data_IF_322204943922
#
_entry.id   IF_322204943922
#
_cell.length_a   1.000
_cell.length_b   1.000
_cell.length_c   1.000
_cell.angle_alpha   90.00
_cell.angle_beta   90.00
_cell.angle_gamma   90.00
#
_symmetry.space_group_name_H-M   'P 1'
#
loop_
_entity.id
_entity.type
_entity.pdbx_description
1 polymer ?
#
# COMPACT_ATOMS: atom_id res chain seq x y z
N UNK A 1 13.88 -9.44 -28.61
CA UNK A 1 13.56 -7.96 -28.33
C UNK A 1 13.72 -7.11 -29.88
N UNK A 2 12.57 -6.68 -30.36
CA UNK A 2 12.88 -5.29 -31.41
C UNK A 2 13.51 -6.50 -32.80
N UNK A 3 13.20 -7.73 -33.35
CA UNK A 3 13.85 -8.48 -34.22
C UNK A 3 15.14 -9.27 -33.72
N UNK A 4 15.62 -8.68 -32.54
CA UNK A 4 16.78 -10.08 -31.98
C UNK A 4 16.46 -10.94 -31.21
N UNK A 5 16.63 -12.46 -31.80
CA UNK A 5 16.51 -13.01 -30.61
C UNK A 5 17.61 -13.49 -29.66
N UNK A 6 17.51 -13.72 -28.40
CA UNK A 6 18.30 -13.76 -27.11
C UNK A 6 17.24 -14.30 -26.27
N UNK A 7 17.96 -15.05 -24.85
CA UNK A 7 17.55 -15.21 -23.79
C UNK A 7 16.69 -14.28 -23.07
N UNK A 8 16.76 -12.77 -23.18
CA UNK A 8 16.22 -11.81 -22.49
C UNK A 8 14.72 -12.00 -22.86
N UNK A 9 13.66 -12.30 -21.96
CA UNK A 9 12.16 -12.17 -21.80
C UNK A 9 11.80 -10.89 -21.43
N UNK A 10 11.98 -9.87 -20.30
CA UNK A 10 11.46 -8.70 -20.42
C UNK A 10 13.23 -8.10 -19.79
N UNK A 11 13.20 -6.75 -19.73
CA UNK A 11 14.37 -5.99 -19.19
C UNK A 11 13.77 -4.80 -18.10
N UNK A 12 14.72 -4.04 -17.58
CA UNK A 12 13.92 -2.53 -16.96
C UNK A 12 14.09 -3.15 -15.72
N UNK A 13 14.77 -4.60 -14.81
CA UNK A 13 14.01 -4.58 -13.36
C UNK A 13 15.57 -4.21 -12.71
N UNK A 14 14.88 -4.62 -11.56
CA UNK A 14 16.53 -3.80 -10.52
C UNK A 14 16.78 -5.52 -9.83
N UNK A 15 15.90 -5.93 -8.60
CA UNK A 15 16.16 -6.90 -8.39
C UNK A 15 14.75 -8.22 -7.69
N UNK A 16 14.57 -8.96 -9.11
CA UNK A 16 13.60 -9.38 -9.44
C UNK A 16 13.46 -10.82 -8.44
N UNK A 17 12.88 -11.02 -7.22
CA UNK A 17 12.88 -12.14 -6.54
C UNK A 17 11.95 -13.43 -6.67
N UNK A 18 10.46 -12.92 -6.82
CA UNK A 18 9.43 -13.62 -6.79
C UNK A 18 9.06 -13.62 -8.34
N UNK A 19 8.84 -15.04 -8.76
CA UNK A 19 8.31 -15.07 -9.85
C UNK A 19 7.32 -16.64 -9.94
N UNK A 20 6.02 -16.54 -10.53
CA UNK A 20 5.23 -17.29 -10.72
C UNK A 20 3.97 -17.34 -11.46
N UNK A 21 3.50 -18.40 -12.29
CA UNK A 21 2.52 -18.48 -13.48
C UNK A 21 1.21 -18.79 -12.40
N UNK A 22 0.04 -17.87 -13.12
CA UNK A 22 -1.20 -18.20 -13.37
C UNK A 22 -1.91 -19.23 -14.17
N UNK A 23 -2.93 -19.54 -13.59
CA UNK A 23 -3.49 -21.17 -14.62
C UNK A 23 -3.69 -20.83 -15.62
N UNK A 24 -3.80 -19.57 -15.93
CA UNK A 24 -4.32 -18.95 -17.37
C UNK A 24 -2.80 -18.52 -18.24
N UNK A 25 -1.62 -19.00 -17.81
CA UNK A 25 -0.38 -18.25 -18.33
C UNK A 25 0.26 -16.94 -18.16
N UNK A 26 -0.40 -16.26 -17.44
CA UNK A 26 -0.22 -15.02 -16.65
C UNK A 26 1.16 -15.02 -15.44
N UNK A 27 1.82 -14.24 -15.90
CA UNK A 27 3.38 -14.51 -15.28
C UNK A 27 3.56 -13.38 -14.17
N UNK A 28 3.23 -13.71 -13.04
CA UNK A 28 3.42 -12.56 -11.95
C UNK A 28 4.97 -12.76 -11.10
N UNK A 29 5.38 -11.07 -10.95
CA UNK A 29 6.42 -11.02 -10.30
C UNK A 29 6.67 -10.21 -9.55
N UNK A 30 7.58 -10.18 -8.16
CA UNK A 30 7.51 -9.59 -7.49
C UNK A 30 9.23 -8.87 -7.35
N UNK A 31 9.46 -7.62 -7.15
CA UNK A 31 10.35 -6.71 -7.14
C UNK A 31 10.92 -6.38 -6.13
N UNK A 32 11.88 -5.64 -5.35
CA UNK A 32 12.67 -4.91 -4.89
C UNK A 32 13.07 -3.34 -4.96
N UNK A 33 12.37 -2.45 -4.64
CA UNK A 33 12.56 -0.87 -5.05
C UNK A 33 13.82 -0.51 -4.34
N UNK A 34 14.02 0.21 -4.53
CA UNK A 34 15.34 1.06 -3.78
C UNK A 34 14.93 1.55 -2.00
N UNK A 35 14.22 3.16 -1.58
CA UNK A 35 14.11 3.69 -0.42
C UNK A 35 12.30 3.29 -0.79
N UNK A 36 11.83 3.10 -1.67
CA UNK A 36 10.34 3.38 -1.92
C UNK A 36 9.52 2.01 -3.10
N UNK A 37 9.21 1.79 -3.92
CA UNK A 37 7.97 1.11 -4.91
C UNK A 37 8.69 0.17 -5.10
N UNK A 38 9.01 -0.99 -4.03
CA UNK A 38 8.88 -2.79 -4.06
C UNK A 38 7.63 -2.51 -4.91
N UNK A 39 8.16 -3.66 -6.23
CA UNK A 39 6.65 -4.14 -6.99
C UNK A 39 5.92 -5.03 -7.02
N UNK A 40 4.83 -4.97 -7.73
CA UNK A 40 4.11 -6.16 -8.44
C UNK A 40 3.73 -6.07 -9.94
N UNK A 41 4.04 -7.12 -10.35
CA UNK A 41 4.31 -6.92 -12.03
C UNK A 41 3.57 -8.00 -12.83
N UNK A 42 2.91 -7.78 -13.75
CA UNK A 42 2.81 -9.02 -14.64
C UNK A 42 3.42 -8.75 -15.62
N UNK A 43 3.99 -9.78 -16.28
CA UNK A 43 5.37 -9.95 -17.11
C UNK A 43 5.06 -10.25 -18.55
N UNK A 44 5.45 -9.23 -19.61
CA UNK A 44 4.91 -9.53 -20.94
C UNK A 44 5.80 -9.23 -22.07
N UNK A 45 6.24 -10.26 -22.48
CA UNK A 45 7.40 -10.68 -23.64
C UNK A 45 7.86 -9.67 -24.44
N UNK A 46 9.00 -9.31 -24.53
CA UNK A 46 9.75 -8.07 -24.70
C UNK A 46 9.70 -6.86 -23.90
N UNK A 47 9.11 -6.40 -22.88
CA UNK A 47 8.13 -4.99 -22.00
C UNK A 47 9.65 -4.72 -21.28
N UNK A 48 9.76 -3.63 -21.07
CA UNK A 48 10.38 -2.99 -20.69
C UNK A 48 10.26 -2.63 -18.80
N UNK A 49 10.31 -2.51 -17.97
CA UNK A 49 10.44 -1.95 -16.76
C UNK A 49 10.41 -1.15 -15.76
N UNK A 50 11.10 -0.44 -16.67
CA UNK A 50 11.61 1.00 -16.36
C UNK A 50 12.68 1.05 -15.42
N UNK A 51 12.93 0.40 -14.86
CA UNK A 51 14.45 0.37 -14.26
C UNK A 51 15.30 0.81 -15.19
N UNK A 52 16.94 1.44 -15.05
CA UNK A 52 16.70 2.50 -13.23
C UNK A 52 15.94 3.80 -13.78
N UNK A 53 15.44 3.85 -14.78
CA UNK A 53 15.05 5.49 -14.99
C UNK A 53 13.31 5.75 -14.24
N UNK A 54 12.90 4.44 -13.79
CA UNK A 54 11.54 4.81 -12.98
C UNK A 54 11.30 3.42 -12.33
N UNK A 55 11.26 4.23 -10.69
CA UNK A 55 11.17 3.67 -9.88
C UNK A 55 8.96 3.08 -9.41
N UNK A 56 8.88 2.01 -9.72
CA UNK A 56 7.13 2.03 -9.89
C UNK A 56 6.67 2.15 -10.49
N UNK A 57 5.60 3.86 -10.32
CA UNK A 57 4.66 4.70 -11.92
C UNK A 57 5.73 5.40 -11.79
N UNK A 58 5.75 5.82 -13.18
CA UNK A 58 6.25 7.20 -13.47
C UNK A 58 5.42 8.37 -13.13
N UNK A 59 5.84 8.58 -12.01
CA UNK A 59 4.99 10.12 -11.30
C UNK A 59 5.73 10.57 -10.63
N UNK A 60 7.08 10.72 -11.33
CA UNK A 60 8.04 11.46 -10.35
C UNK A 60 7.95 12.25 -8.49
N UNK A 61 7.64 11.16 -7.94
CA UNK A 61 7.60 10.74 -6.39
C UNK A 61 8.80 10.09 -6.16
N UNK A 62 9.43 10.96 -4.63
CA UNK A 62 10.28 10.39 -3.83
C UNK A 62 11.46 9.74 -4.40
N UNK A 63 11.33 9.51 -6.30
CA UNK A 63 12.54 9.04 -6.89
C UNK A 63 13.08 9.49 -7.87
N UNK A 64 14.25 9.50 -8.02
CA UNK A 64 15.14 10.33 -9.48
C UNK A 64 16.44 9.67 -9.52
N UNK A 65 16.82 9.18 -10.83
CA UNK A 65 17.82 8.39 -11.21
C UNK A 65 19.15 9.00 -10.76
N UNK A 66 19.32 8.69 -10.10
CA UNK A 66 21.09 9.58 -10.04
C UNK A 66 21.66 8.28 -10.46
N UNK A 67 22.73 8.88 -11.14
CA UNK A 67 24.25 7.96 -12.48
C UNK A 67 25.41 8.57 -11.77
N UNK A 68 25.34 7.87 -10.63
CA UNK A 68 26.45 7.60 -9.55
C UNK A 68 28.09 7.40 -10.46
N UNK A 69 27.46 6.59 -11.76
CA UNK A 69 28.76 5.89 -12.06
C UNK A 69 29.12 7.19 -13.02
N UNK A 70 28.33 8.18 -13.42
CA UNK A 70 28.98 9.44 -14.54
C UNK A 70 29.09 10.32 -13.71
N UNK A 71 29.57 10.55 -12.72
CA UNK A 71 29.77 11.90 -11.41
C UNK A 71 31.16 12.00 -11.83
N UNK A 72 30.99 13.26 -11.96
CA UNK A 72 32.46 14.50 -12.49
C UNK A 72 33.65 14.20 -11.27
N UNK A 73 33.04 13.87 -9.95
CA UNK A 73 33.79 12.97 -9.15
C UNK A 73 34.75 11.79 -9.04
N UNK A 74 35.90 11.79 -9.02
CA UNK A 74 35.96 10.27 -9.63
C UNK A 74 35.44 9.30 -7.93
N UNK A 75 35.26 7.89 -8.25
CA UNK A 75 34.31 7.15 -7.68
C UNK A 75 34.86 6.90 -6.16
N UNK A 76 36.28 7.17 -6.08
CA UNK A 76 37.45 6.75 -4.87
C UNK A 76 37.17 8.21 -3.85
N UNK A 77 36.65 8.81 -4.65
CA UNK A 77 36.25 10.45 -3.41
C UNK A 77 34.61 10.68 -3.31
N UNK A 78 33.98 10.04 -4.03
CA UNK A 78 32.53 9.91 -4.01
C UNK A 78 32.36 9.27 -3.08
N UNK A 79 31.30 9.92 -1.64
CA UNK A 79 30.54 8.82 -1.04
C UNK A 79 29.22 8.83 -1.35
N UNK A 80 28.93 7.40 -1.37
CA UNK A 80 27.31 7.27 -1.78
C UNK A 80 26.58 7.46 -0.76
N UNK A 81 25.35 8.03 -0.59
CA UNK A 81 24.21 7.92 0.23
C UNK A 81 23.21 7.86 -0.78
N UNK A 82 21.98 7.00 0.30
CA UNK A 82 20.64 7.10 -0.46
C UNK A 82 20.03 8.05 -0.34
N UNK A 83 20.13 9.03 0.57
CA UNK A 83 19.47 10.07 1.53
C UNK A 83 19.85 11.51 0.49
N UNK A 84 20.93 11.65 0.20
CA UNK A 84 21.55 13.00 -0.91
C UNK A 84 22.17 12.35 -1.47
N UNK A 85 22.09 12.74 -3.04
CA UNK A 85 22.71 12.81 -4.31
C UNK A 85 23.44 14.25 -4.34
N UNK A 86 24.98 14.29 -4.48
CA UNK A 86 25.80 15.53 -4.81
C UNK A 86 25.44 16.64 -5.94
N UNK A 87 26.05 17.51 -6.03
CA UNK A 87 25.80 18.32 -6.84
C UNK A 87 26.57 17.76 -8.20
N UNK A 88 27.63 16.69 -8.46
CA UNK A 88 28.75 16.33 -9.12
C UNK A 88 28.10 14.90 -9.95
N UNK A 89 27.16 14.12 -9.23
CA UNK A 89 26.36 12.78 -9.64
C UNK A 89 25.27 13.44 -10.81
N UNK A 90 25.19 13.40 -11.83
CA UNK A 90 24.08 13.72 -12.83
C UNK A 90 22.67 12.50 -12.10
N UNK A 91 21.59 13.47 -12.33
CA UNK A 91 20.27 13.03 -12.14
C UNK A 91 19.02 13.45 -12.81
N UNK A 92 17.99 12.63 -12.93
CA UNK A 92 16.90 12.85 -14.24
C UNK A 92 15.78 12.27 -12.88
N UNK A 93 14.28 13.21 -13.99
CA UNK A 93 13.34 12.94 -12.96
C UNK A 93 12.51 11.89 -13.66
N UNK A 94 11.67 10.71 -13.82
CA UNK A 94 11.16 9.89 -14.29
C UNK A 94 10.43 10.07 -15.37
N UNK A 95 9.87 11.26 -15.04
CA UNK A 95 9.43 11.91 -16.59
C UNK A 95 10.65 12.39 -17.78
N UNK A 96 11.50 12.46 -17.31
CA UNK A 96 12.49 12.04 -18.69
C UNK A 96 12.72 11.07 -19.55
N UNK A 97 12.09 10.34 -18.90
CA UNK A 97 12.48 8.95 -19.29
C UNK A 97 11.07 8.32 -20.78
N UNK A 98 11.51 8.63 -21.75
CA UNK A 98 10.33 8.82 -22.95
C UNK A 98 10.61 7.26 -23.95
N UNK A 99 10.86 6.13 -23.45
CA UNK A 99 10.56 4.78 -23.99
C UNK A 99 9.89 4.01 -23.66
N UNK A 100 9.14 3.57 -24.10
CA UNK A 100 7.90 2.51 -23.47
C UNK A 100 8.50 1.54 -22.71
N UNK A 101 7.71 1.93 -21.83
CA UNK A 101 7.60 0.78 -20.48
C UNK A 101 6.30 0.62 -19.65
N UNK A 102 6.25 -0.88 -18.91
CA UNK A 102 5.28 -1.27 -18.54
C UNK A 102 5.25 -0.78 -16.93
N UNK A 103 4.11 -0.60 -16.45
CA UNK A 103 3.71 0.48 -14.64
C UNK A 103 3.60 -1.01 -14.46
N UNK A 104 4.20 -1.63 -12.65
CA UNK A 104 3.51 -2.30 -12.01
C UNK A 104 2.24 -2.81 -11.84
N UNK A 105 1.41 -3.27 -11.64
CA UNK A 105 0.08 -3.31 -11.27
C UNK A 105 -0.08 -2.80 -9.99
N UNK A 106 0.93 -3.24 -9.06
CA UNK A 106 0.74 -2.55 -7.79
C UNK A 106 2.31 -2.40 -6.85
N UNK A 107 2.52 -1.02 -6.06
CA UNK A 107 3.42 -0.66 -5.40
C UNK A 107 3.56 -0.88 -4.31
N UNK A 108 4.60 -1.13 -3.42
CA UNK A 108 4.96 -1.79 -1.70
C UNK A 108 5.98 -0.95 -1.29
N UNK A 109 5.86 0.64 -1.03
CA UNK A 109 4.82 1.26 -1.17
C UNK A 109 4.98 2.80 -1.69
N UNK A 110 4.60 2.96 -3.18
CA UNK A 110 4.86 4.87 -3.55
C UNK A 110 4.47 5.81 -2.18
N UNK A 111 5.34 6.83 -2.29
CA UNK A 111 5.05 8.08 -1.34
C UNK A 111 5.52 9.34 -1.92
N UNK A 112 4.77 10.39 -1.45
CA UNK A 112 4.71 11.95 -1.92
C UNK A 112 6.87 12.14 -1.85
N UNK A 113 6.77 13.12 -2.87
CA UNK A 113 8.64 13.62 -2.79
C UNK A 113 8.93 14.40 -1.73
N UNK A 114 8.39 14.91 -0.43
CA UNK A 114 8.04 15.24 0.53
C UNK A 114 8.36 14.19 1.62
N UNK A 115 8.67 12.59 1.21
CA UNK A 115 8.37 11.54 2.28
C UNK A 115 9.86 11.85 3.15
N UNK A 116 9.73 12.07 4.67
CA UNK A 116 10.73 11.47 5.43
C UNK A 116 11.55 10.44 5.34
N UNK A 117 12.81 10.06 4.76
CA UNK A 117 13.38 9.27 4.77
C UNK A 117 14.58 9.12 6.09
N UNK A 118 14.55 9.52 6.66
CA UNK A 118 15.28 9.71 7.63
C UNK A 118 14.61 9.82 9.19
N UNK A 119 13.37 9.14 9.36
CA UNK A 119 12.44 9.32 10.32
C UNK A 119 13.27 9.12 11.99
N UNK A 120 13.79 9.77 12.62
CA UNK A 120 14.32 9.92 13.95
C UNK A 120 13.86 8.42 14.80
N UNK A 121 12.35 8.37 14.19
CA UNK A 121 11.77 6.72 15.48
C UNK A 121 12.63 5.60 14.91
N UNK A 122 13.47 6.01 13.66
CA UNK A 122 13.83 4.68 13.00
C UNK A 122 15.65 4.64 13.53
N UNK A 123 15.50 5.83 13.95
CA UNK A 123 17.51 5.75 14.77
C UNK A 123 18.66 5.11 14.41
N UNK A 124 18.65 5.44 12.99
CA UNK A 124 19.56 5.17 12.23
C UNK A 124 19.82 4.05 11.37
N UNK A 125 18.46 3.36 11.33
CA UNK A 125 17.99 1.92 10.57
C UNK A 125 16.99 2.34 9.67
N UNK A 126 17.22 3.55 8.95
CA UNK A 126 16.20 4.10 8.52
C UNK A 126 15.90 3.22 7.25
N UNK A 127 16.53 2.24 6.75
CA UNK A 127 16.03 1.58 5.39
C UNK A 127 15.43 0.00 5.80
N UNK A 128 14.83 0.01 7.33
CA UNK A 128 13.69 -0.56 8.00
C UNK A 128 12.58 -0.33 8.18
N UNK A 129 12.23 1.00 8.09
CA UNK A 129 11.09 2.24 8.18
C UNK A 129 11.26 2.83 6.98
N UNK A 130 11.73 2.58 5.69
CA UNK A 130 11.88 2.99 4.77
C UNK A 130 10.32 2.42 3.67
N UNK A 131 9.49 3.00 2.70
CA UNK A 131 8.21 2.27 2.58
C UNK A 131 8.63 1.43 1.46
N UNK A 132 9.38 0.17 1.88
CA UNK A 132 9.54 -1.41 1.47
C UNK A 132 9.55 -1.76 2.40
N UNK A 133 8.42 -3.30 1.67
CA UNK A 133 8.64 -4.48 2.39
C UNK A 133 9.64 -5.16 2.44
N UNK A 134 10.31 -5.17 1.45
CA UNK A 134 11.84 -6.23 1.47
C UNK A 134 11.04 -7.38 0.87
N UNK A 135 9.84 -7.97 -0.70
CA UNK A 135 9.46 -8.50 -1.07
C UNK A 135 10.62 -9.18 -1.27
N UNK A 136 9.96 -11.08 -1.09
CA UNK A 136 11.16 -12.05 -1.64
C UNK A 136 10.52 -13.44 -2.53
N UNK A 137 9.60 -12.94 -2.73
CA UNK A 137 8.71 -14.47 -3.21
C UNK A 137 7.48 -14.07 -3.37
N UNK A 138 6.85 -14.55 -4.42
CA UNK A 138 5.29 -14.88 -4.98
C UNK A 138 4.79 -15.90 -5.61
N UNK A 139 3.80 -16.19 -4.95
CA UNK A 139 3.48 -17.51 -5.50
C UNK A 139 1.34 -17.04 -5.56
N UNK A 140 0.92 -17.55 -7.17
CA UNK A 140 -0.78 -17.37 -7.57
C UNK A 140 -1.40 -18.46 -6.45
N UNK A 141 -2.11 -18.10 -5.36
CA UNK A 141 -3.28 -18.20 -4.98
C UNK A 141 -4.63 -18.63 -5.48
N UNK A 142 -5.49 -19.49 -5.68
CA UNK A 142 -6.36 -20.02 -6.34
C UNK A 142 -7.45 -20.85 -5.70
N UNK A 143 -8.23 -20.71 -5.33
CA UNK A 143 -9.09 -21.95 -4.63
C UNK A 143 -9.04 -23.23 -5.16
N UNK A 144 -8.49 -23.99 -4.86
CA UNK A 144 -9.11 -25.36 -4.92
C UNK A 144 -10.15 -26.16 -5.29
N UNK A 145 -10.68 -26.62 -6.27
CA UNK A 145 -12.03 -27.21 -6.32
C UNK A 145 -13.04 -27.62 -4.90
N UNK A 146 -12.55 -28.22 -3.98
CA UNK A 146 -13.07 -28.72 -2.94
C UNK A 146 -12.73 -27.91 -1.67
N UNK A 147 -13.13 -26.13 -1.97
CA UNK A 147 -12.89 -25.20 -0.95
C UNK A 147 -11.73 -24.90 -0.16
N UNK A 148 -11.04 -23.79 -0.60
CA UNK A 148 -10.08 -23.13 -0.20
C UNK A 148 -9.65 -22.10 0.90
N UNK A 149 -9.20 -21.35 1.45
CA UNK A 149 -9.56 -20.51 2.25
C UNK A 149 -10.82 -19.22 1.57
N UNK A 150 -11.70 -19.29 2.63
CA UNK A 150 -12.42 -18.33 2.10
C UNK A 150 -12.13 -16.57 1.99
N UNK A 151 -12.75 -15.93 0.89
CA UNK A 151 -11.83 -14.51 0.47
C UNK A 151 -10.91 -14.65 0.25
N UNK A 152 -10.00 -15.35 0.05
CA UNK A 152 -8.56 -15.71 -1.18
C UNK A 152 -8.78 -16.06 -2.54
N UNK A 153 -9.99 -16.37 -3.00
CA UNK A 153 -10.88 -16.81 -4.12
C UNK A 153 -9.45 -16.77 -5.22
N UNK A 154 -8.50 -15.67 -5.61
CA UNK A 154 -7.84 -15.39 -6.70
C UNK A 154 -7.44 -14.05 -6.00
N UNK A 155 -5.60 -14.56 -5.54
CA UNK A 155 -4.60 -13.75 -4.64
C UNK A 155 -3.31 -13.66 -5.06
N UNK A 156 -2.27 -13.56 -5.15
CA UNK A 156 -1.33 -13.04 -4.86
C UNK A 156 -0.39 -13.18 -3.39
N UNK A 157 -0.03 -14.44 -2.95
CA UNK A 157 1.29 -14.94 -1.63
C UNK A 157 2.49 -14.10 -1.20
N UNK A 158 2.38 -12.85 -1.40
CA UNK A 158 3.66 -12.04 -0.99
C UNK A 158 4.43 -11.98 0.04
N UNK A 159 5.86 -12.88 0.13
CA UNK A 159 6.18 -13.13 1.18
C UNK A 159 7.44 -11.48 1.57
N UNK A 160 7.98 -11.07 2.79
CA UNK A 160 8.30 -10.34 3.26
C UNK A 160 9.41 -10.02 3.81
N UNK A 161 10.97 -9.87 3.72
CA UNK A 161 11.68 -9.72 4.57
C UNK A 161 11.83 -8.51 5.38
N UNK A 162 11.12 -7.72 5.33
CA UNK A 162 11.19 -6.28 6.49
C UNK A 162 10.38 -6.39 7.37
N UNK A 163 9.54 -7.08 7.01
CA UNK A 163 7.96 -6.78 7.47
C UNK A 163 7.66 -8.14 8.49
N UNK A 164 8.60 -9.19 8.04
CA UNK A 164 8.18 -10.43 8.84
C UNK A 164 6.92 -11.29 8.35
N UNK A 165 6.27 -10.71 7.22
CA UNK A 165 4.69 -10.87 6.94
C UNK A 165 4.53 -10.96 5.72
N UNK A 166 3.47 -12.57 5.63
CA UNK A 166 2.93 -13.21 4.76
C UNK A 166 1.37 -11.23 3.89
N UNK A 167 1.80 -11.01 2.99
CA UNK A 167 0.72 -10.16 1.96
C UNK A 167 0.23 -11.16 1.19
N UNK A 168 -1.10 -10.56 1.41
CA UNK A 168 -2.29 -11.45 0.37
C UNK A 168 -2.63 -10.10 -0.42
N UNK A 169 -2.60 -10.16 -1.76
CA UNK A 169 -2.74 -9.11 -2.66
C UNK A 169 -4.06 -9.80 -3.35
N UNK A 170 -5.22 -9.55 -3.38
CA UNK A 170 -6.61 -9.95 -3.95
C UNK A 170 -6.44 -9.35 -5.50
N UNK A 171 -6.49 -10.13 -6.20
CA UNK A 171 -6.64 -9.44 -7.72
C UNK A 171 -8.15 -9.53 -8.25
N UNK A 172 -8.50 -8.89 -9.25
CA UNK A 172 -9.44 -8.71 -10.09
C UNK A 172 -9.99 -9.97 -10.93
N UNK A 173 -11.12 -10.16 -10.95
CA UNK A 173 -11.77 -11.09 -11.70
C UNK A 173 -10.86 -11.84 -13.10
N UNK A 174 -10.50 -10.61 -13.80
CA UNK A 174 -9.33 -11.10 -14.91
C UNK A 174 -8.15 -11.31 -14.74
N UNK A 175 -7.52 -11.20 -13.12
CA UNK A 175 -6.03 -11.51 -12.71
C UNK A 175 -5.39 -10.33 -13.09
N UNK A 176 -5.74 -9.57 -13.71
CA UNK A 176 -4.57 -8.43 -14.73
C UNK A 176 -4.57 -6.66 -13.77
N UNK A 177 -5.60 -7.38 -12.50
CA UNK A 177 -5.29 -5.84 -11.56
C UNK A 177 -5.54 -6.55 -9.83
N UNK A 178 -4.71 -5.28 -9.30
CA UNK A 178 -5.08 -5.58 -8.00
C UNK A 178 -6.25 -5.11 -7.36
N UNK A 179 -7.08 -5.86 -6.30
CA UNK A 179 -7.89 -5.32 -5.87
C UNK A 179 -8.07 -4.82 -4.28
N UNK A 180 -8.81 -3.73 -4.33
CA UNK A 180 -8.48 -2.97 -2.71
C UNK A 180 -6.87 -3.22 -1.66
N UNK A 181 -7.11 -2.70 -0.52
CA UNK A 181 -5.61 -3.15 -0.19
C UNK A 181 -5.06 -3.93 0.32
N UNK A 182 -3.87 -4.57 0.05
CA UNK A 182 -3.01 -5.93 0.54
C UNK A 182 -3.79 -5.74 2.12
N UNK A 183 -3.53 -7.38 2.57
CA UNK A 183 -3.87 -7.71 3.63
C UNK A 183 -2.72 -8.46 4.40
N UNK A 184 -2.23 -7.73 5.60
CA UNK A 184 -1.20 -8.46 6.52
C UNK A 184 -1.32 -9.26 7.29
N UNK A 185 -0.50 -10.65 6.84
CA UNK A 185 -1.00 -11.67 7.98
C UNK A 185 0.67 -12.36 8.55
N UNK A 186 0.38 -13.14 9.93
CA UNK A 186 1.31 -13.72 10.66
C UNK A 186 2.63 -12.85 10.66
N UNK A 187 2.85 -11.43 11.31
CA UNK A 187 3.70 -10.68 11.35
C UNK A 187 4.22 -11.35 12.21
N UNK A 188 5.77 -11.76 12.56
CA UNK A 188 6.58 -12.50 13.85
C UNK A 188 8.18 -11.60 13.56
N UNK A 189 8.80 -11.71 14.41
CA UNK A 189 9.86 -11.27 14.49
C UNK A 189 10.58 -12.31 13.64
N UNK A 190 10.70 -12.22 12.21
CA UNK A 190 11.35 -13.52 11.34
C UNK A 190 11.24 -12.59 10.42
N UNK A 191 12.33 -12.92 9.14
CA UNK A 191 12.07 -12.62 7.19
C UNK A 191 11.87 -13.34 6.79
N UNK A 192 10.55 -13.53 6.37
CA UNK A 192 9.66 -14.33 5.26
C UNK A 192 10.80 -14.75 3.96
N UNK A 193 10.85 -15.79 3.29
CA UNK A 193 11.51 -15.96 2.21
C UNK A 193 11.07 -16.14 1.06
N UNK A 194 10.14 -17.40 1.06
CA UNK A 194 9.69 -18.13 0.48
C UNK A 194 8.16 -18.33 1.07
N UNK A 195 7.01 -18.52 -0.39
CA UNK A 195 6.40 -19.83 0.32
C UNK A 195 5.88 -20.87 -0.64
N UNK A 196 4.99 -21.55 0.26
CA UNK A 196 4.64 -22.93 -0.97
C UNK A 196 3.17 -22.99 -0.24
N UNK A 197 1.92 -23.66 -0.87
CA UNK A 197 0.66 -24.05 -0.82
C UNK A 197 0.30 -25.01 -0.58
N UNK A 198 -0.61 -26.02 0.38
CA UNK A 198 -0.99 -27.43 0.23
C UNK A 198 -1.83 -27.11 -0.67
N UNK A 199 -1.85 -28.83 -1.30
CA UNK A 199 -2.96 -28.94 -2.14
C UNK A 199 -4.35 -28.36 -2.28
N UNK A 200 -4.52 -28.67 -0.75
CA UNK A 200 -6.29 -28.36 -0.60
C UNK A 200 -6.36 -27.10 -0.08
N UNK A 201 -5.55 -26.11 -0.20
CA UNK A 201 -5.21 -24.86 -0.42
C UNK A 201 -4.83 -23.56 1.29
N UNK A 202 -5.11 -24.75 2.04
CA UNK A 202 -4.85 -24.52 3.72
C UNK A 202 -4.37 -24.40 4.49
N UNK A 203 -3.03 -24.73 4.06
CA UNK A 203 -2.08 -24.81 4.73
C UNK A 203 -0.88 -24.17 3.80
N UNK A 204 -0.71 -23.15 4.43
CA UNK A 204 0.25 -21.75 3.82
C UNK A 204 1.96 -22.70 4.47
N UNK A 205 3.06 -22.69 3.95
CA UNK A 205 3.94 -23.00 4.20
C UNK A 205 4.93 -21.41 4.11
N UNK A 206 5.99 -21.10 5.00
CA UNK A 206 6.84 -20.28 4.64
C UNK A 206 8.61 -20.37 5.03
N UNK A 207 8.83 -20.17 4.35
CA UNK A 207 10.68 -20.37 4.69
C UNK A 207 11.39 -19.03 5.23
N UNK A 208 11.93 -19.39 6.62
CA UNK A 208 12.76 -18.20 7.13
C UNK A 208 13.95 -17.65 6.90
N UNK A 209 14.66 -16.21 6.67
CA UNK A 209 15.97 -16.34 7.34
C UNK A 209 16.31 -17.30 8.13
N UNK A 210 17.52 -17.65 8.34
CA UNK A 210 18.59 -17.56 10.17
C UNK A 210 19.00 -16.59 10.68
N UNK A 211 19.46 -15.08 9.73
CA UNK A 211 19.59 -14.19 10.38
C UNK A 211 19.12 -12.96 9.17
N UNK A 212 18.98 -11.58 9.91
CA UNK A 212 19.39 -11.00 9.34
C UNK A 212 18.63 -9.55 10.07
N UNK A 213 18.05 -8.34 9.31
CA UNK A 213 17.54 -7.86 10.21
C UNK A 213 16.05 -7.45 9.65
N UNK A 214 15.21 -7.12 10.66
CA UNK A 214 13.41 -7.15 10.35
C UNK A 214 12.90 -6.38 11.51
N UNK A 215 11.35 -5.74 11.17
CA UNK A 215 10.69 -4.99 12.31
C UNK A 215 10.31 -6.35 13.18
N UNK A 216 10.37 -5.30 14.10
CA UNK A 216 10.00 -6.27 15.70
C UNK A 216 8.53 -5.97 15.97
N UNK A 217 8.06 -6.88 16.21
CA UNK A 217 6.52 -7.14 16.39
C UNK A 217 6.27 -6.24 18.08
N UNK A 218 7.17 -5.75 18.96
CA UNK A 218 7.16 -4.91 19.71
C UNK A 218 7.31 -3.33 19.64
N UNK A 219 7.34 -3.34 18.28
CA UNK A 219 8.17 -1.96 17.38
C UNK A 219 9.04 -2.05 17.37
N UNK A 220 10.18 -1.30 16.36
CA UNK A 220 11.25 -0.95 16.02
C UNK A 220 11.82 -1.98 15.35
N UNK A 221 13.35 -2.10 15.33
CA UNK A 221 13.69 -3.67 14.73
C UNK A 221 14.47 -4.14 15.52
N UNK A 222 14.55 -5.70 14.85
CA UNK A 222 15.32 -6.70 15.57
C UNK A 222 16.33 -7.78 14.57
N UNK A 223 17.42 -8.40 15.46
CA UNK A 223 18.20 -9.45 14.57
C UNK A 223 18.17 -10.73 15.05
N UNK A 224 16.66 -10.46 16.24
CA UNK A 224 16.89 -12.21 16.92
C UNK A 224 15.57 -12.68 16.25
N UNK A 225 16.45 -13.41 15.07
CA UNK A 225 14.86 -14.20 14.54
C UNK A 225 14.28 -15.17 15.69
N UNK A 226 12.55 -15.19 15.62
CA UNK A 226 11.94 -16.35 16.29
C UNK A 226 12.30 -17.87 16.13
N UNK A 227 12.38 -17.75 14.37
CA UNK A 227 12.00 -19.30 13.87
C UNK A 227 13.73 -18.87 12.57
N UNK A 228 14.70 -19.00 13.09
CA UNK A 228 16.23 -19.50 12.12
C UNK A 228 15.94 -20.37 10.97
N UNK A 229 16.07 -20.02 9.95
CA UNK A 229 16.89 -20.80 8.80
C UNK A 229 15.37 -22.07 8.82
N UNK A 230 14.21 -21.86 9.03
CA UNK A 230 13.11 -22.77 9.29
C UNK A 230 11.69 -23.00 8.24
N UNK A 231 10.77 -23.75 8.37
CA UNK A 231 10.03 -24.03 7.30
C UNK A 231 8.79 -24.04 8.45
N UNK A 232 8.02 -22.82 8.54
CA UNK A 232 6.91 -22.88 9.35
C UNK A 232 5.77 -23.19 8.12
N UNK A 233 4.95 -23.69 9.11
CA UNK A 233 3.10 -24.36 8.56
C UNK A 233 1.87 -23.49 9.09
N UNK A 234 0.92 -22.38 8.72
CA UNK A 234 0.08 -22.04 9.06
C UNK A 234 -1.24 -22.68 8.17
N UNK A 235 -1.62 -23.69 8.67
CA UNK A 235 -3.05 -23.95 8.74
C UNK A 235 -4.40 -23.19 8.98
N UNK A 236 -5.33 -23.25 7.80
CA UNK A 236 -6.24 -22.46 7.89
C UNK A 236 -7.31 -23.67 8.82
N UNK A 237 -8.25 -22.87 9.96
CA UNK A 237 -8.87 -23.36 11.18
C UNK A 237 -10.41 -23.66 10.91
N UNK A 238 -10.65 -22.27 10.18
CA UNK A 238 -11.64 -21.71 10.18
C UNK A 238 -11.70 -20.63 10.36
N UNK A 239 -12.78 -19.10 10.56
CA UNK A 239 -12.72 -17.67 10.44
C UNK A 239 -12.84 -17.60 12.01
N UNK A 240 -11.87 -17.44 12.57
CA UNK A 240 -11.40 -16.97 14.02
C UNK A 240 -11.78 -15.13 14.12
N UNK A 241 -12.20 -14.47 15.02
CA UNK A 241 -12.09 -13.26 15.43
C UNK A 241 -10.47 -12.73 15.51
N UNK A 242 -10.23 -13.16 14.33
CA UNK A 242 -7.93 -13.01 14.42
C UNK A 242 -8.72 -11.23 13.52
N UNK A 243 -8.55 -10.12 13.99
CA UNK A 243 -7.88 -8.98 13.22
C UNK A 243 -6.45 -9.30 11.95
N UNK A 244 -7.19 -9.11 10.84
CA UNK A 244 -6.24 -8.90 9.55
C UNK A 244 -5.95 -7.27 9.99
N UNK A 245 -4.47 -7.13 10.48
CA UNK A 245 -3.89 -5.89 9.98
C UNK A 245 -3.53 -5.65 8.71
N UNK A 246 -4.48 -4.57 8.30
CA UNK A 246 -4.04 -3.77 6.93
C UNK A 246 -2.96 -3.73 7.01
N UNK A 247 -2.04 -3.45 5.47
CA UNK A 247 -0.80 -2.50 5.83
C UNK A 247 -0.96 -0.94 6.33
N UNK A 248 -0.07 -0.66 6.99
CA UNK A 248 -0.34 1.09 7.78
C UNK A 248 0.46 2.21 6.19
N UNK A 249 0.43 1.63 5.08
CA UNK A 249 0.38 2.88 4.14
C UNK A 249 0.25 2.39 2.89
N UNK A 250 -0.63 3.30 2.35
CA UNK A 250 -1.17 3.43 0.80
C UNK A 250 -0.65 2.35 0.14
N UNK A 251 -1.61 1.59 -0.10
CA UNK A 251 -1.45 0.90 -1.05
C UNK A 251 -1.70 2.00 -3.09
N UNK A 252 -0.55 1.92 -4.27
CA UNK A 252 -0.72 2.17 -4.99
C UNK A 252 -0.79 1.88 -5.80
N UNK A 253 -2.30 1.55 -6.47
CA UNK A 253 -3.01 0.18 -7.09
C UNK A 253 -2.63 0.99 -8.66
N UNK A 254 -2.42 0.67 -9.94
CA UNK A 254 -2.66 0.97 -11.17
C UNK A 254 -3.97 0.89 -11.50
N UNK A 255 -4.69 2.33 -12.24
CA UNK A 255 -6.19 2.51 -12.26
C UNK A 255 -6.58 1.74 -12.99
N UNK A 256 -7.48 0.82 -12.79
CA UNK A 256 -8.74 0.01 -13.34
C UNK A 256 -8.76 0.06 -14.69
N UNK A 257 -8.81 -0.09 -16.08
CA UNK A 257 -9.94 0.27 -16.67
C UNK A 257 -11.11 0.58 -16.67
N UNK A 258 -12.15 1.41 -16.74
CA UNK A 258 -13.10 1.10 -16.50
C UNK A 258 -14.53 0.75 -17.02
N UNK A 259 -14.72 -0.17 -16.26
CA UNK A 259 -16.16 -0.64 -16.43
C UNK A 259 -17.41 0.10 -16.35
N UNK A 260 -18.76 -0.48 -17.01
CA UNK A 260 -19.67 0.48 -17.01
C UNK A 260 -21.10 0.64 -15.69
N UNK A 261 -21.62 1.61 -15.53
CA UNK A 261 -21.89 1.99 -14.31
C UNK A 261 -23.73 1.20 -14.24
N UNK A 262 -24.14 0.99 -12.69
CA UNK A 262 -25.34 0.64 -12.14
C UNK A 262 -25.92 1.81 -11.15
N UNK A 263 -26.98 2.26 -11.18
CA UNK A 263 -28.13 3.04 -10.45
C UNK A 263 -28.50 2.20 -9.46
N UNK A 264 -29.73 3.45 -8.45
CA UNK A 264 -29.05 4.63 -7.57
C UNK A 264 -29.97 4.38 -6.45
N UNK A 265 -29.59 4.97 -5.31
CA UNK A 265 -30.62 5.72 -3.91
C UNK A 265 -29.83 7.12 -3.89
N UNK A 266 -30.75 7.89 -2.85
CA UNK A 266 -30.23 9.16 -2.93
C UNK A 266 -29.00 9.61 -1.33
N UNK A 267 -28.13 9.39 -2.31
CA UNK A 267 -26.81 9.31 -1.46
C UNK A 267 -26.75 11.04 -0.70
N UNK A 268 -25.76 11.03 0.50
CA UNK A 268 -25.60 12.26 1.09
C UNK A 268 -24.91 12.68 0.38
N UNK A 269 -24.95 14.00 0.43
CA UNK A 269 -24.67 15.06 -0.73
C UNK A 269 -23.45 15.52 -0.67
N UNK A 270 -22.45 15.93 -0.85
CA UNK A 270 -21.39 17.05 -0.72
C UNK A 270 -20.68 16.91 -1.87
N UNK A 271 -20.15 18.13 -1.84
CA UNK A 271 -19.28 18.51 -3.23
C UNK A 271 -17.53 18.05 -3.04
N UNK A 272 -16.96 17.69 -4.06
CA UNK A 272 -15.68 17.21 -4.14
C UNK A 272 -14.66 18.31 -3.51
N UNK A 273 -15.16 19.23 -3.91
CA UNK A 273 -14.43 20.91 -3.65
C UNK A 273 -14.40 21.04 -1.73
N UNK A 274 -15.71 20.39 -1.04
CA UNK A 274 -15.66 20.59 0.19
C UNK A 274 -15.01 19.15 1.02
N UNK A 275 -14.94 18.67 0.45
CA UNK A 275 -14.12 16.66 1.00
C UNK A 275 -12.58 17.37 1.28
N UNK A 276 -11.76 17.96 -0.20
CA UNK A 276 -10.94 18.28 -0.58
C UNK A 276 -10.30 19.68 0.38
N UNK A 277 -11.35 20.46 0.94
CA UNK A 277 -11.29 21.69 2.02
C UNK A 277 -11.05 20.74 3.40
N UNK A 278 -12.15 19.80 3.77
CA UNK A 278 -12.60 18.75 4.85
C UNK A 278 -10.79 18.22 4.98
N UNK A 279 -10.39 17.33 4.88
CA UNK A 279 -9.07 16.94 4.73
C UNK A 279 -8.07 17.90 5.03
N UNK A 280 -7.93 19.11 4.18
CA UNK A 280 -6.96 20.02 4.66
C UNK A 280 -7.18 20.30 6.51
N UNK A 281 -8.57 20.46 6.84
CA UNK A 281 -8.59 21.12 8.23
C UNK A 281 -8.68 19.79 9.11
N UNK A 282 -8.98 18.67 8.68
CA UNK A 282 -9.00 17.68 9.40
C UNK A 282 -7.47 17.10 9.83
N UNK A 283 -6.39 17.36 8.24
CA UNK A 283 -5.00 16.92 8.92
C UNK A 283 -4.28 18.02 9.83
N UNK A 284 -5.21 19.29 9.95
CA UNK A 284 -4.06 20.06 11.05
C UNK A 284 -5.38 20.02 12.79
N UNK A 285 -6.20 20.03 12.85
CA UNK A 285 -7.28 19.66 14.23
C UNK A 285 -7.43 18.56 14.41
N UNK A 286 -7.30 17.43 13.79
CA UNK A 286 -7.72 15.99 14.13
C UNK A 286 -7.12 14.83 14.17
N UNK A 287 -6.28 15.18 12.72
CA UNK A 287 -5.30 13.80 12.69
C UNK A 287 -4.39 12.99 13.72
N UNK A 288 -4.24 14.55 14.69
CA UNK A 288 -3.73 13.89 15.74
C UNK A 288 -3.95 12.94 17.00
N UNK A 289 -5.40 12.91 16.90
CA UNK A 289 -6.30 11.78 17.82
C UNK A 289 -6.67 10.58 16.80
N UNK A 290 -7.34 11.08 15.86
CA UNK A 290 -8.15 10.23 14.77
C UNK A 290 -7.30 10.09 13.51
N UNK A 291 -5.97 9.95 13.57
CA UNK A 291 -4.94 9.52 12.66
C UNK A 291 -5.17 10.32 11.17
N UNK A 292 -4.42 10.51 10.27
CA UNK A 292 -4.18 11.18 9.37
C UNK A 292 -5.28 10.25 7.97
N UNK A 293 -5.45 8.84 8.66
CA UNK A 293 -6.27 7.71 7.23
C UNK A 293 -7.67 7.58 8.14
N UNK A 294 -8.23 8.68 9.27
CA UNK A 294 -9.08 8.77 10.22
C UNK A 294 -9.23 6.90 10.65
N UNK A 295 -8.38 6.22 10.51
CA UNK A 295 -8.57 4.53 10.73
C UNK A 295 -6.84 4.64 11.92
N UNK A 296 -6.14 5.03 11.61
CA UNK A 296 -5.31 4.88 12.44
C UNK A 296 -4.60 5.82 13.54
N UNK A 297 -5.72 6.23 14.55
CA UNK A 297 -5.55 7.18 15.30
C UNK A 297 -5.63 6.52 16.29
N UNK A 298 -4.78 6.73 18.05
CA UNK A 298 -4.34 5.48 19.28
C UNK A 298 -4.88 6.32 20.07
N UNK A 299 -5.95 7.70 19.43
CA UNK A 299 -6.49 8.25 20.51
C UNK A 299 -7.94 8.82 20.60
N UNK A 300 -8.12 8.76 19.08
CA UNK A 300 -9.79 8.69 18.97
C UNK A 300 -10.41 7.68 18.54
N UNK A 301 -11.13 7.23 18.29
CA UNK A 301 -11.86 6.37 17.72
C UNK A 301 -11.99 6.58 16.43
N UNK A 302 -11.40 5.24 15.09
CA UNK A 302 -12.23 5.37 14.10
C UNK A 302 -12.86 6.17 13.29
N UNK A 303 -12.54 7.43 12.46
CA UNK A 303 -13.98 7.60 11.68
C UNK A 303 -13.73 7.34 9.93
N UNK A 304 -13.16 6.02 9.69
CA UNK A 304 -13.89 5.18 8.19
C UNK A 304 -13.43 3.85 8.88
N UNK A 305 -14.18 3.25 7.71
CA UNK A 305 -14.53 1.84 7.14
C UNK A 305 -15.60 0.75 8.56
N UNK A 306 -14.99 -0.63 9.22
CA UNK A 306 -16.56 -0.80 9.57
C UNK A 306 -16.69 -0.69 10.81
N UNK A 307 -15.73 0.35 11.67
CA UNK A 307 -15.83 1.62 12.76
C UNK A 307 -17.06 2.52 12.68
N UNK A 308 -16.69 2.88 11.56
CA UNK A 308 -17.53 4.08 11.45
C UNK A 308 -19.04 3.50 11.15
N UNK A 309 -19.14 2.81 10.02
CA UNK A 309 -20.50 1.97 9.65
C UNK A 309 -21.15 1.34 10.58
N UNK A 310 -20.21 1.04 11.52
CA UNK A 310 -21.29 0.15 13.04
C UNK A 310 -21.65 1.38 13.84
N UNK A 311 -21.59 2.73 14.08
CA UNK A 311 -21.66 3.62 14.75
C UNK A 311 -23.23 4.39 13.85
N UNK A 312 -22.39 4.70 12.28
CA UNK A 312 -22.75 5.82 11.32
C UNK A 312 -24.08 4.84 10.70
N UNK A 313 -23.61 3.94 10.24
CA UNK A 313 -24.93 3.45 9.47
C UNK A 313 -26.70 3.53 10.34
N UNK A 314 -27.25 3.90 9.41
CA UNK A 314 -28.79 4.72 9.90
C UNK A 314 -28.86 5.99 11.33
N UNK A 315 -27.88 6.35 10.97
CA UNK A 315 -27.98 7.58 11.40
C UNK A 315 -28.29 8.33 10.57
N UNK A 316 -28.04 9.97 10.68
CA UNK A 316 -28.30 11.12 10.00
C UNK A 316 -26.97 11.69 9.78
N UNK A 317 -26.46 12.20 8.24
CA UNK A 317 -25.53 12.94 8.85
C UNK A 317 -25.33 14.20 9.24
N UNK A 318 -26.69 14.79 9.54
CA UNK A 318 -26.32 15.77 11.11
C UNK A 318 -26.28 15.42 12.02
N UNK A 319 -26.40 14.12 12.41
CA UNK A 319 -25.93 13.49 13.77
C UNK A 319 -24.69 13.42 14.26
N UNK A 320 -23.77 12.85 12.60
CA UNK A 320 -21.91 12.83 12.30
C UNK A 320 -21.61 14.74 12.53
N UNK A 321 -22.51 15.42 12.18
CA UNK A 321 -21.82 16.39 12.44
C UNK A 321 -21.97 17.25 13.72
N UNK A 322 -22.94 16.97 14.01
CA UNK A 322 -23.48 17.70 15.52
C UNK A 322 -21.80 17.06 16.70
N UNK A 323 -22.04 15.56 16.34
CA UNK A 323 -21.04 14.61 16.95
C UNK A 323 -19.14 15.37 16.43
N UNK A 324 -19.37 15.86 15.36
CA UNK A 324 -17.77 15.94 15.26
C UNK A 324 -17.88 17.77 15.89
N UNK A 325 -18.63 18.54 15.63
CA UNK A 325 -18.51 19.43 16.85
C UNK A 325 -18.60 19.71 18.49
N UNK A 326 -18.83 18.58 19.14
CA UNK A 326 -18.20 17.67 19.89
C UNK A 326 -16.77 17.52 20.40
N UNK A 327 -16.24 18.01 19.18
CA UNK A 327 -14.31 17.36 19.50
C UNK A 327 -13.89 18.53 18.87
N UNK A 328 -12.67 18.60 19.52
CA UNK A 328 -12.18 18.04 20.60
C UNK A 328 -12.66 17.82 21.80
N UNK A 329 -12.69 16.90 22.79
CA UNK A 329 -13.38 16.96 24.03
C UNK A 329 -13.13 18.33 25.34
N UNK A 330 -11.41 18.17 25.08
CA UNK A 330 -11.27 19.76 25.61
C UNK A 330 -11.71 20.74 25.10
N UNK A 331 -12.22 21.08 24.34
CA UNK A 331 -13.07 22.40 23.47
C UNK A 331 -13.41 22.08 22.45
N UNK A 332 -15.03 22.10 22.75
CA UNK A 332 -15.89 21.42 21.28
C UNK A 332 -15.98 23.13 21.45
N UNK A 333 -16.50 23.02 18.98
CA UNK A 333 -17.04 23.61 18.53
C UNK A 333 -15.75 24.78 18.40
N UNK A 334 -14.70 24.53 18.70
CA UNK A 334 -13.43 25.39 18.50
C UNK A 334 -13.02 25.89 17.12
N UNK A 335 -14.10 25.29 15.82
CA UNK A 335 -14.15 25.55 14.08
C UNK A 335 -14.85 26.43 14.04
N UNK A 336 -15.22 26.91 12.93
CA UNK A 336 -16.06 27.47 12.15
C UNK A 336 -17.22 26.18 11.72
N UNK A 337 -18.52 26.75 11.55
CA UNK A 337 -19.20 25.65 10.58
C UNK A 337 -19.32 25.32 9.26
N UNK A 338 -18.48 26.10 8.54
CA UNK A 338 -18.29 25.72 7.43
C UNK A 338 -17.10 25.15 7.54
N UNK A 339 -15.50 25.06 8.53
CA UNK A 339 -14.93 23.95 8.82
C UNK A 339 -15.31 22.67 9.05
N UNK A 340 -16.19 22.75 9.95
CA UNK A 340 -17.21 21.40 10.45
C UNK A 340 -17.50 20.76 9.49
N UNK A 341 -18.57 21.23 8.17
CA UNK A 341 -19.02 20.60 7.39
C UNK A 341 -17.96 20.17 6.19
N UNK A 342 -17.02 21.08 5.49
CA UNK A 342 -15.97 20.63 4.88
C UNK A 342 -15.17 18.82 5.82
N UNK A 343 -15.30 19.18 7.15
CA UNK A 343 -14.40 17.84 7.51
C UNK A 343 -15.77 16.65 7.49
N UNK A 344 -16.83 16.61 8.15
CA UNK A 344 -17.36 15.78 7.78
C UNK A 344 -18.09 15.53 6.19
N UNK A 345 -18.06 16.47 5.33
CA UNK A 345 -17.57 15.74 3.90
C UNK A 345 -16.74 15.01 3.53
N UNK A 346 -15.42 15.24 3.87
CA UNK A 346 -14.47 14.34 3.83
C UNK A 346 -14.57 13.05 4.76
N UNK A 347 -14.67 13.20 5.93
CA UNK A 347 -15.02 11.67 6.57
C UNK A 347 -16.17 10.66 5.77
N UNK A 348 -17.18 11.58 5.15
CA UNK A 348 -18.18 10.69 3.91
C UNK A 348 -17.62 10.50 2.94
N UNK A 349 -16.55 11.33 2.43
CA UNK A 349 -15.30 10.73 1.23
C UNK A 349 -14.40 9.29 1.58
N UNK A 350 -13.93 9.65 2.65
CA UNK A 350 -13.45 8.48 3.22
C UNK A 350 -14.19 6.88 3.64
N UNK A 351 -15.51 7.06 3.68
CA UNK A 351 -16.45 5.90 3.50
C UNK A 351 -17.42 5.63 2.45
N UNK A 352 -16.61 6.15 1.18
CA UNK A 352 -16.66 5.68 -0.04
C UNK A 352 -18.54 5.93 -0.37
N UNK A 353 -18.80 7.56 0.09
CA UNK A 353 -20.01 7.96 -0.10
C UNK A 353 -19.58 8.97 -1.47
N UNK A 354 -20.33 8.94 -2.29
CA UNK A 354 -19.80 9.57 -3.35
C UNK A 354 -20.12 11.00 -3.42
N UNK A 355 -19.37 11.73 -4.24
CA UNK A 355 -19.64 13.26 -4.17
C UNK A 355 -20.47 13.77 -5.15
N UNK A 356 -21.21 14.71 -4.79
CA UNK A 356 -22.43 14.95 -5.06
C UNK A 356 -22.16 16.54 -6.09
N UNK A 357 -23.02 17.04 -6.22
CA UNK A 357 -22.78 18.64 -6.88
C UNK A 357 -23.53 19.56 -6.10
N UNK A 358 -24.06 19.40 -4.93
CA UNK A 358 -24.55 19.89 -4.14
C UNK A 358 -23.90 19.87 -3.02
N UNK A 359 -23.18 21.28 -2.26
CA UNK A 359 -22.63 20.97 -0.72
C UNK A 359 -23.95 20.44 0.33
N UNK A 360 -22.86 19.77 1.34
CA UNK A 360 -23.48 19.45 2.42
C UNK A 360 -23.68 20.28 3.06
N UNK A 361 -24.81 20.61 3.72
CA UNK A 361 -25.07 21.89 4.65
C UNK A 361 -25.75 21.74 6.26
N UNK A 362 -25.43 21.88 7.01
CA UNK A 362 -25.97 21.88 8.10
C UNK A 362 -27.56 21.43 8.40
N UNK A 363 -28.37 21.96 7.55
CA UNK A 363 -29.78 21.38 7.34
C UNK A 363 -29.66 19.62 6.64
N UNK A 364 -28.75 19.18 5.97
CA UNK A 364 -28.88 17.87 5.63
C UNK A 364 -29.24 16.71 6.59
N UNK A 365 -30.26 15.93 6.79
CA UNK A 365 -30.79 15.31 7.46
C UNK A 365 -30.57 13.63 7.12
N UNK A 366 -29.91 13.71 5.74
CA UNK A 366 -29.74 12.19 4.87
C UNK A 366 -29.12 11.03 5.55
N UNK A 367 -30.12 10.07 6.17
CA UNK A 367 -29.60 8.75 6.57
C UNK A 367 -28.58 8.36 5.62
N UNK A 368 -27.04 8.15 6.67
CA UNK A 368 -26.54 7.12 6.08
C UNK A 368 -26.68 5.73 6.13
N UNK A 369 -26.42 5.15 4.91
CA UNK A 369 -26.76 3.77 4.39
C UNK A 369 -25.83 2.73 3.70
#
# INVERSE_FOLDING_TARGET
>A
IAGVRSHVFTYGHRNPQGIDFGPDGTLYESEHGPKTDDEINILKAGANYGWPHVAGLKDNKAYEYARWAESTTPCAQIKFSDLAIPATVPREPESAFTKPFTEPIATMFTVPSGYNFSDPVCRGIDYICWPTVGVSSIEYYGSPRNGGIPGWEKALLVTTLKRGSLYVVALSADGQSVQGPFSRYFQSDNRYRDTAVSPDGKTIYIATDPAGLAEAMAGGTTRTMTNKGSILAFTYVGEGTGTAIEPQRTTTVAPAKPAAPAVAGAAPQYTATQAAAGKTAFDADCAVCHGNTLTNGTMGPPLAGEAFRALWVGQSVRALYDSARAMPPANPGSLSDETYTNIVAYVLQMNDYAAGETPFTTGDGTTLR
#
